data_IF_605009518730
#
_entry.id   IF_605009518730
#
_cell.length_a   1.000
_cell.length_b   1.000
_cell.length_c   1.000
_cell.angle_alpha   90.00
_cell.angle_beta   90.00
_cell.angle_gamma   90.00
#
_symmetry.space_group_name_H-M   'P 1'
#
loop_
_entity.id
_entity.type
_entity.pdbx_description
1 polymer ?
#
# COMPACT_ATOMS: atom_id res chain seq x y z
N UNK A 1 -5.57 -25.55 7.05
CA UNK A 1 -5.14 -24.74 6.23
C UNK A 1 -5.52 -25.87 5.01
N UNK A 2 -5.91 -25.06 3.61
CA UNK A 2 -6.03 -25.68 2.57
C UNK A 2 -5.03 -25.85 1.84
N UNK A 3 -4.12 -26.68 0.67
CA UNK A 3 -3.54 -26.72 -0.19
C UNK A 3 -3.85 -25.95 -1.59
N UNK A 4 -3.00 -25.98 -2.39
CA UNK A 4 -3.17 -25.54 -3.65
C UNK A 4 -4.52 -26.65 -4.36
N UNK A 5 -4.43 -27.66 -3.96
CA UNK A 5 -5.38 -28.82 -4.26
C UNK A 5 -7.03 -28.73 -3.69
N UNK A 6 -7.08 -27.78 -2.83
CA UNK A 6 -8.35 -27.26 -1.44
C UNK A 6 -8.62 -29.02 -0.70
N UNK A 7 -7.28 -29.96 -0.39
CA UNK A 7 -7.46 -30.42 0.44
C UNK A 7 -6.61 -29.45 1.81
N UNK A 8 -7.70 -30.32 2.79
CA UNK A 8 -7.38 -29.49 4.28
C UNK A 8 -6.26 -30.41 4.93
N UNK A 9 -5.49 -29.31 5.93
CA UNK A 9 -4.63 -29.99 6.46
C UNK A 9 -4.52 -29.38 7.90
N UNK A 10 -4.15 -30.14 9.13
CA UNK A 10 -4.12 -29.40 9.77
C UNK A 10 -2.28 -29.88 10.57
N UNK A 11 -1.84 -30.31 9.95
CA UNK A 11 -0.66 -30.41 10.57
C UNK A 11 0.82 -29.13 10.11
N UNK A 12 1.26 -29.06 11.05
CA UNK A 12 2.22 -27.43 11.04
C UNK A 12 3.18 -27.45 10.59
N UNK A 13 3.63 -28.57 9.76
CA UNK A 13 4.61 -28.47 8.79
C UNK A 13 4.40 -28.29 7.45
N UNK A 14 2.76 -29.21 7.29
CA UNK A 14 2.42 -28.44 5.97
C UNK A 14 1.81 -27.31 5.98
N UNK A 15 1.00 -26.93 7.12
CA UNK A 15 0.74 -25.41 6.58
C UNK A 15 2.12 -24.78 6.43
N UNK A 16 2.90 -25.42 7.21
CA UNK A 16 4.04 -23.84 7.32
C UNK A 16 4.50 -24.01 5.58
N UNK A 17 4.87 -24.84 4.64
CA UNK A 17 5.32 -24.72 3.70
C UNK A 17 4.40 -24.45 2.58
N UNK A 18 2.55 -24.85 3.18
CA UNK A 18 1.46 -24.08 2.13
C UNK A 18 1.52 -22.47 2.35
N UNK A 19 2.03 -21.71 4.12
CA UNK A 19 2.28 -20.62 4.12
C UNK A 19 3.06 -19.84 3.14
N UNK A 20 4.47 -20.14 3.15
CA UNK A 20 5.76 -20.35 2.35
C UNK A 20 5.71 -20.12 0.77
N UNK A 21 5.18 -21.39 0.08
CA UNK A 21 5.24 -21.37 -0.73
C UNK A 21 3.88 -20.39 -1.66
N UNK A 22 2.58 -20.24 -0.70
CA UNK A 22 2.12 -19.10 -1.51
C UNK A 22 2.63 -17.10 -1.40
N UNK A 23 3.00 -17.35 0.09
CA UNK A 23 3.55 -15.51 -0.02
C UNK A 23 5.37 -15.81 -0.64
N UNK A 24 5.86 -16.72 -0.55
CA UNK A 24 6.85 -16.51 -2.09
C UNK A 24 6.54 -16.74 -3.58
N UNK A 25 5.56 -17.35 -3.68
CA UNK A 25 4.70 -17.10 -5.01
C UNK A 25 4.14 -15.70 -4.96
N UNK A 26 3.65 -14.76 -4.39
CA UNK A 26 3.09 -13.52 -3.77
C UNK A 26 4.48 -12.85 -4.30
N UNK A 27 5.35 -12.73 -3.68
CA UNK A 27 6.66 -11.80 -3.39
C UNK A 27 7.77 -11.96 -4.73
N UNK A 28 7.44 -12.71 -5.21
CA UNK A 28 8.74 -13.30 -5.97
C UNK A 28 8.26 -12.40 -7.61
N UNK A 29 6.83 -12.65 -7.75
CA UNK A 29 6.22 -11.92 -9.14
C UNK A 29 6.77 -11.01 -9.57
N UNK A 30 7.55 -10.79 -10.68
CA UNK A 30 8.07 -9.65 -11.44
C UNK A 30 7.14 -8.52 -11.48
N UNK A 31 6.91 -7.50 -11.55
CA UNK A 31 6.34 -6.22 -12.25
C UNK A 31 7.45 -5.73 -13.18
N UNK A 32 6.52 -5.77 -14.68
CA UNK A 32 7.14 -5.08 -15.73
C UNK A 32 7.50 -3.78 -15.41
N UNK A 33 8.49 -3.26 -15.31
CA UNK A 33 9.64 -1.95 -15.51
C UNK A 33 9.26 -1.13 -16.99
N UNK A 34 7.86 -0.17 -17.01
CA UNK A 34 7.85 1.07 -17.99
C UNK A 34 9.27 1.20 -18.77
N UNK A 35 9.07 1.26 -20.28
CA UNK A 35 10.53 1.56 -21.00
C UNK A 35 10.49 2.88 -20.85
N UNK A 36 9.65 3.91 -20.17
CA UNK A 36 10.13 5.70 -20.83
C UNK A 36 9.47 5.61 -19.38
N UNK A 37 11.08 5.21 -18.39
CA UNK A 37 11.07 5.79 -16.83
C UNK A 37 11.92 7.18 -17.15
N UNK A 38 11.46 8.22 -16.68
CA UNK A 38 12.20 9.48 -16.53
C UNK A 38 13.09 9.64 -15.54
N UNK A 39 14.66 9.05 -15.65
CA UNK A 39 15.60 9.21 -14.77
C UNK A 39 15.46 10.66 -14.45
N UNK A 40 15.19 11.03 -13.68
CA UNK A 40 15.38 13.04 -12.96
C UNK A 40 16.93 12.65 -12.64
N UNK A 41 17.41 13.99 -13.08
CA UNK A 41 18.90 13.70 -12.61
C UNK A 41 19.06 13.76 -10.79
N UNK A 42 19.31 12.90 -10.43
CA UNK A 42 19.66 13.40 -8.79
C UNK A 42 19.35 14.66 -8.39
N UNK A 43 18.80 15.02 -7.88
CA UNK A 43 19.17 16.35 -7.13
C UNK A 43 19.92 15.71 -5.54
N UNK A 44 21.41 15.97 -6.00
CA UNK A 44 21.99 15.46 -5.09
C UNK A 44 22.20 16.05 -3.82
N UNK A 45 21.65 17.24 -3.51
CA UNK A 45 21.67 18.62 -2.31
C UNK A 45 21.90 17.06 -1.25
N UNK A 46 22.85 17.69 -0.10
CA UNK A 46 23.27 17.19 0.69
C UNK A 46 22.31 17.07 2.07
N UNK A 47 21.89 16.11 2.54
CA UNK A 47 20.73 16.12 3.78
C UNK A 47 21.40 16.60 5.01
N UNK A 48 20.63 17.06 5.67
CA UNK A 48 21.33 17.12 7.46
C UNK A 48 21.75 16.21 8.01
N UNK A 49 22.59 16.00 8.70
CA UNK A 49 22.56 15.00 9.29
C UNK A 49 21.24 14.78 10.20
N UNK A 50 20.77 13.27 11.08
CA UNK A 50 20.13 13.43 12.25
C UNK A 50 20.57 13.99 13.33
N UNK A 51 19.81 14.56 13.89
CA UNK A 51 20.07 15.12 14.98
C UNK A 51 20.07 14.10 16.35
N UNK A 52 20.23 14.51 18.01
CA UNK A 52 19.78 13.32 18.47
C UNK A 52 18.30 13.61 18.77
N UNK A 53 18.43 15.25 18.76
CA UNK A 53 16.46 15.07 19.56
C UNK A 53 15.86 14.76 18.44
N UNK A 54 15.89 15.07 17.41
CA UNK A 54 14.83 14.23 16.37
C UNK A 54 15.42 13.01 16.87
N UNK A 55 15.95 11.84 16.73
CA UNK A 55 16.03 10.24 17.17
C UNK A 55 15.81 10.00 18.45
N UNK A 56 15.82 10.66 19.44
CA UNK A 56 15.12 10.85 20.80
C UNK A 56 13.74 10.73 20.73
N UNK A 57 13.04 11.96 19.64
CA UNK A 57 11.84 12.18 19.55
C UNK A 57 11.03 10.89 18.65
N UNK A 58 11.40 10.68 17.76
CA UNK A 58 11.13 9.36 16.79
C UNK A 58 10.57 8.18 17.74
N UNK A 59 11.52 7.60 18.53
CA UNK A 59 11.99 6.66 19.27
C UNK A 59 10.84 6.76 20.91
N UNK A 60 10.56 8.34 21.18
CA UNK A 60 9.62 8.45 22.12
C UNK A 60 8.27 7.74 21.74
N UNK A 61 8.02 8.45 20.60
CA UNK A 61 6.96 7.86 19.29
C UNK A 61 6.44 7.19 19.02
N UNK A 62 7.29 5.93 19.54
CA UNK A 62 6.85 4.77 18.96
C UNK A 62 5.59 4.06 19.76
N UNK A 63 5.37 3.12 19.35
CA UNK A 63 4.70 2.50 20.12
C UNK A 63 5.18 1.64 21.26
N UNK A 64 5.51 1.57 22.66
CA UNK A 64 5.65 1.26 23.47
C UNK A 64 4.90 -0.28 23.81
N UNK A 65 5.61 -1.30 24.67
CA UNK A 65 5.27 -2.82 24.75
C UNK A 65 5.23 -3.64 23.54
N UNK A 66 5.79 -3.02 22.53
CA UNK A 66 6.08 -4.15 21.08
C UNK A 66 6.75 -5.63 21.40
N UNK A 67 6.34 -6.39 20.77
CA UNK A 67 7.10 -7.55 21.31
C UNK A 67 8.75 -7.42 20.76
N UNK A 68 9.72 -8.04 21.33
CA UNK A 68 11.23 -7.58 20.91
C UNK A 68 11.02 -8.65 19.36
N UNK A 69 11.85 -8.26 18.58
CA UNK A 69 12.68 -8.36 17.62
C UNK A 69 13.35 -9.43 17.33
N UNK A 70 13.70 -10.05 16.67
CA UNK A 70 15.28 -11.34 16.67
C UNK A 70 15.97 -10.93 17.30
N UNK A 71 15.89 -9.52 17.52
CA UNK A 71 18.02 -8.52 18.43
C UNK A 71 17.25 -9.04 19.74
N UNK A 72 16.23 -9.41 20.11
CA UNK A 72 15.47 -9.14 21.60
C UNK A 72 15.88 -7.46 21.85
N UNK A 73 15.78 -6.41 21.11
CA UNK A 73 15.83 -5.31 21.33
C UNK A 73 14.62 -4.29 21.13
N UNK A 74 13.85 -3.56 22.01
CA UNK A 74 12.72 -2.66 21.85
C UNK A 74 13.11 -1.45 21.98
N UNK A 75 12.13 -0.68 21.79
CA UNK A 75 11.97 0.46 21.97
C UNK A 75 11.89 1.29 22.91
N UNK A 76 11.49 0.59 24.04
CA UNK A 76 11.76 0.29 25.76
C UNK A 76 13.40 0.11 25.83
N UNK A 77 14.07 -0.62 25.53
CA UNK A 77 15.24 -1.17 26.11
C UNK A 77 16.28 0.09 25.21
N UNK A 78 15.71 0.63 24.16
CA UNK A 78 16.77 1.70 23.63
C UNK A 78 16.58 3.42 24.43
N UNK A 79 15.38 3.42 25.01
CA UNK A 79 14.71 4.42 25.87
C UNK A 79 15.55 4.11 27.48
N UNK A 80 15.56 3.33 27.50
CA UNK A 80 15.75 2.66 29.12
C UNK A 80 17.35 3.04 28.93
N UNK A 81 18.52 2.62 27.80
CA UNK A 81 19.98 2.28 27.61
C UNK A 81 20.36 4.37 27.69
N UNK A 82 19.19 5.23 27.62
CA UNK A 82 19.85 6.44 27.94
C UNK A 82 20.69 7.01 27.16
N UNK A 83 21.35 8.23 27.28
CA UNK A 83 21.83 8.94 26.50
C UNK A 83 23.35 8.22 25.77
N UNK A 84 23.63 7.86 26.31
CA UNK A 84 24.88 6.43 25.65
C UNK A 84 24.21 5.56 24.45
N UNK A 85 23.22 5.23 24.37
CA UNK A 85 22.66 4.55 23.32
C UNK A 85 22.27 5.56 22.14
N UNK A 86 21.56 6.43 22.88
CA UNK A 86 21.17 7.51 21.46
C UNK A 86 22.37 8.20 20.51
N UNK A 87 23.62 8.41 21.81
CA UNK A 87 24.31 8.89 21.00
C UNK A 87 25.02 8.22 19.85
N UNK A 88 24.94 6.44 20.24
CA UNK A 88 25.80 5.80 19.39
C UNK A 88 24.94 5.35 17.93
N UNK A 89 23.47 5.36 18.52
CA UNK A 89 22.34 5.01 16.98
C UNK A 89 22.38 6.43 16.05
N UNK A 90 22.49 7.58 16.74
CA UNK A 90 22.22 8.75 16.01
C UNK A 90 23.39 8.95 15.16
N UNK A 91 25.22 8.14 15.51
CA UNK A 91 26.38 8.13 15.00
C UNK A 91 25.93 6.86 13.83
N UNK A 92 25.33 6.05 14.39
CA UNK A 92 25.16 4.58 13.34
C UNK A 92 24.27 5.41 12.39
N UNK A 93 22.96 6.25 12.04
CA UNK A 93 22.08 6.32 11.50
C UNK A 93 22.70 7.69 10.50
N UNK A 94 23.62 8.73 11.03
CA UNK A 94 24.56 9.29 10.04
C UNK A 94 25.46 8.82 9.69
N UNK A 95 25.99 7.61 9.68
CA UNK A 95 26.72 7.02 8.66
C UNK A 95 26.47 6.01 7.73
N UNK A 96 24.90 5.79 8.01
CA UNK A 96 23.79 5.09 6.82
C UNK A 96 23.42 6.07 5.81
N UNK A 97 22.88 7.21 6.61
CA UNK A 97 22.40 8.55 6.10
C UNK A 97 23.79 9.00 4.87
N UNK A 98 25.26 9.07 5.28
CA UNK A 98 26.18 9.62 4.48
C UNK A 98 26.21 8.28 3.10
N UNK A 99 26.51 6.89 3.92
CA UNK A 99 27.10 5.76 2.74
C UNK A 99 25.95 4.85 2.27
N UNK A 100 24.52 5.14 2.43
CA UNK A 100 23.40 4.82 1.71
C UNK A 100 23.09 2.84 2.28
N UNK A 101 24.81 2.55 3.15
CA UNK A 101 24.74 1.17 3.92
C UNK A 101 24.09 0.64 4.64
N UNK A 102 22.87 -0.26 4.95
CA UNK A 102 22.25 -0.82 5.85
C UNK A 102 22.80 -1.99 6.37
N UNK A 103 22.53 -2.44 7.52
CA UNK A 103 23.27 -3.88 8.29
C UNK A 103 22.16 -4.92 7.57
N UNK A 104 23.51 -5.87 7.55
CA UNK A 104 22.78 -7.03 6.77
C UNK A 104 21.31 -7.85 7.73
N UNK A 105 21.07 -7.32 9.27
CA UNK A 105 20.12 -8.00 9.71
C UNK A 105 18.81 -7.55 9.55
N UNK A 106 18.69 -6.37 9.12
CA UNK A 106 17.61 -5.72 8.68
C UNK A 106 17.37 -6.38 7.25
N UNK A 107 17.72 -6.79 6.44
CA UNK A 107 17.83 -7.10 5.07
C UNK A 107 15.79 -8.61 5.46
N UNK A 108 16.36 -9.50 6.65
CA UNK A 108 15.42 -10.66 6.82
C UNK A 108 14.51 -9.70 7.34
N UNK A 109 13.29 -10.09 7.24
CA UNK A 109 12.06 -10.02 7.74
C UNK A 109 11.45 -11.63 8.21
N UNK A 110 10.84 -11.38 9.29
CA UNK A 110 9.67 -12.49 9.90
C UNK A 110 8.15 -12.32 9.45
N UNK A 111 8.26 -13.11 8.64
CA UNK A 111 6.23 -12.85 8.50
C UNK A 111 5.54 -14.17 9.31
N UNK A 112 4.68 -13.36 10.16
CA UNK A 112 3.41 -13.51 10.78
C UNK A 112 2.31 -13.50 10.36
N UNK A 113 1.41 -14.60 10.07
CA UNK A 113 0.71 -14.55 9.28
C UNK A 113 -0.84 -14.35 10.35
N UNK A 114 -2.10 -13.21 9.95
CA UNK A 114 -3.21 -12.99 10.74
C UNK A 114 -4.23 -13.18 9.60
N UNK A 115 -5.44 -14.23 10.51
CA UNK A 115 -6.83 -14.17 10.13
C UNK A 115 -7.53 -13.04 9.95
N UNK A 116 -7.40 -12.45 8.79
CA UNK A 116 -9.29 -11.50 8.49
C UNK A 116 -9.95 -11.88 8.36
N UNK A 117 -10.60 -12.21 7.70
CA UNK A 117 -12.31 -12.57 7.47
C UNK A 117 -12.03 -13.84 6.14
N UNK A 118 -13.36 -14.57 6.26
CA UNK A 118 -13.46 -15.38 5.36
C UNK A 118 -13.43 -16.76 5.61
N UNK A 119 -13.38 -17.56 4.48
CA UNK A 119 -13.06 -18.68 4.85
C UNK A 119 -11.51 -19.39 6.17
N UNK A 120 -11.66 -19.54 7.13
CA UNK A 120 -9.87 -20.01 8.06
C UNK A 120 -8.81 -20.94 7.29
N UNK A 121 -9.73 -21.47 6.49
CA UNK A 121 -9.18 -22.83 5.58
C UNK A 121 -8.24 -22.42 4.07
N UNK A 122 -8.71 -20.66 4.38
CA UNK A 122 -7.71 -20.17 2.62
C UNK A 122 -6.71 -18.87 3.15
N UNK A 123 -5.19 -19.79 2.73
CA UNK A 123 -4.25 -19.12 3.21
C UNK A 123 -4.55 -17.21 2.66
N UNK A 124 -5.17 -16.83 1.36
CA UNK A 124 -5.81 -15.87 0.80
C UNK A 124 -6.71 -15.24 1.95
N UNK A 125 -6.94 -15.24 2.92
CA UNK A 125 -7.78 -14.89 3.77
C UNK A 125 -6.79 -14.17 4.86
N UNK A 126 -5.63 -14.47 4.81
CA UNK A 126 -4.53 -13.86 6.06
C UNK A 126 -4.16 -13.09 5.53
N UNK A 127 -3.29 -12.11 6.32
CA UNK A 127 -2.36 -10.73 6.08
C UNK A 127 -1.62 -11.57 6.53
N UNK A 128 0.10 -11.10 6.13
CA UNK A 128 1.63 -11.46 6.15
C UNK A 128 1.55 -9.85 7.11
N UNK A 129 2.49 -10.11 8.46
CA UNK A 129 2.81 -8.93 9.25
C UNK A 129 4.41 -9.57 9.22
N UNK A 130 5.29 -8.62 8.58
CA UNK A 130 6.21 -8.48 8.76
C UNK A 130 6.86 -7.78 10.15
N UNK A 131 7.60 -9.04 10.53
CA UNK A 131 8.06 -8.62 12.40
C UNK A 131 9.66 -8.00 11.72
N UNK A 132 10.32 -7.06 11.78
CA UNK A 132 10.84 -5.94 11.27
C UNK A 132 11.87 -5.39 12.66
N UNK A 133 13.37 -5.33 12.71
CA UNK A 133 14.21 -4.77 13.93
C UNK A 133 13.73 -3.62 14.16
N UNK A 134 13.82 -3.07 15.43
CA UNK A 134 13.42 -1.75 15.98
C UNK A 134 14.18 -0.56 15.55
N UNK A 135 15.46 -1.01 15.27
CA UNK A 135 16.54 0.30 14.89
C UNK A 135 16.35 0.42 13.50
N UNK A 136 15.60 -0.77 12.47
CA UNK A 136 15.45 -0.33 11.17
C UNK A 136 13.92 0.16 11.16
N UNK A 137 12.98 0.20 12.15
CA UNK A 137 11.87 1.14 12.49
C UNK A 137 11.61 1.94 12.49
N UNK A 138 13.01 2.38 13.08
CA UNK A 138 13.43 4.11 13.96
C UNK A 138 14.10 4.58 12.80
N UNK A 139 15.19 4.13 11.78
CA UNK A 139 15.46 5.06 10.57
C UNK A 139 14.43 4.94 9.41
N UNK A 140 13.43 4.11 9.42
CA UNK A 140 12.38 4.70 8.28
C UNK A 140 11.34 5.61 9.04
N UNK A 141 10.88 5.23 10.20
CA UNK A 141 10.31 6.35 10.48
C UNK A 141 10.92 8.05 10.85
N UNK A 142 12.37 8.08 10.73
CA UNK A 142 13.10 9.37 10.62
C UNK A 142 13.22 9.87 9.70
N UNK A 143 13.53 8.79 8.46
CA UNK A 143 13.32 9.02 7.10
C UNK A 143 11.62 9.41 6.65
N UNK A 144 10.80 9.05 7.19
CA UNK A 144 9.53 9.32 6.92
C UNK A 144 9.07 10.86 8.09
N UNK A 145 8.99 10.59 8.80
CA UNK A 145 9.20 12.51 9.65
C UNK A 145 9.62 13.62 8.54
N UNK A 146 11.00 13.63 7.85
CA UNK A 146 11.63 14.20 6.87
C UNK A 146 10.85 14.88 5.90
N UNK A 147 10.36 13.21 5.45
CA UNK A 147 9.38 13.62 3.77
C UNK A 147 8.57 13.75 3.96
N UNK A 148 7.73 13.52 5.38
CA UNK A 148 5.82 13.72 5.64
C UNK A 148 5.33 14.75 4.54
N UNK A 149 6.21 15.87 5.09
CA UNK A 149 5.43 17.34 4.75
C UNK A 149 5.31 17.16 2.79
N UNK A 150 6.51 16.75 2.24
CA UNK A 150 6.62 17.17 0.89
C UNK A 150 5.86 15.66 -0.15
N UNK A 151 5.77 14.42 0.91
CA UNK A 151 4.83 13.44 0.54
C UNK A 151 3.31 13.83 1.18
N UNK A 152 2.58 14.28 2.04
CA UNK A 152 1.22 14.84 2.31
C UNK A 152 0.43 15.96 1.43
N UNK A 153 1.95 16.77 0.68
CA UNK A 153 1.38 18.24 -0.35
C UNK A 153 0.97 17.65 -1.46
N UNK A 154 1.77 16.57 -1.30
CA UNK A 154 1.50 15.18 -3.11
C UNK A 154 0.41 15.03 -3.04
N UNK A 155 -0.62 14.52 -2.14
CA UNK A 155 -1.75 13.85 -2.03
C UNK A 155 -2.76 14.54 -1.94
N UNK A 156 -3.69 14.85 -2.97
CA UNK A 156 -5.28 15.05 -3.09
C UNK A 156 -5.78 14.78 -1.97
N UNK A 157 -7.05 15.95 -2.37
CA UNK A 157 -8.26 15.50 -1.35
C UNK A 157 -8.78 14.45 -0.91
N UNK A 158 -8.91 13.94 -2.18
CA UNK A 158 -9.33 13.07 -2.72
C UNK A 158 -9.06 11.50 -2.18
N UNK A 159 -7.60 11.66 -1.64
CA UNK A 159 -7.40 10.50 -0.95
C UNK A 159 -7.34 10.74 0.41
N UNK A 160 -7.52 9.99 1.21
CA UNK A 160 -8.16 10.10 2.83
C UNK A 160 -7.19 9.01 3.57
N UNK A 161 -6.91 8.15 2.90
CA UNK A 161 -5.92 7.48 3.32
C UNK A 161 -5.14 7.39 3.79
N UNK A 162 -4.33 7.24 5.59
CA UNK A 162 -3.04 7.59 6.05
C UNK A 162 -2.59 8.74 6.00
N UNK A 163 -3.65 9.59 6.15
CA UNK A 163 -3.24 11.21 6.26
C UNK A 163 -3.95 11.73 7.50
N UNK A 164 -3.30 13.01 8.09
CA UNK A 164 -3.76 13.52 9.54
C UNK A 164 -4.96 14.47 8.72
N UNK A 165 -5.69 14.40 10.01
CA UNK A 165 -6.84 15.15 9.12
C UNK A 165 -8.15 15.31 8.36
N UNK A 166 -7.96 13.52 7.74
CA UNK A 166 -8.61 13.61 6.63
C UNK A 166 -9.27 12.22 7.38
N UNK A 167 -10.35 12.32 7.25
CA UNK A 167 -11.45 10.50 7.93
C UNK A 167 -12.26 9.91 6.48
N UNK A 168 -12.26 8.70 6.88
CA UNK A 168 -13.44 8.04 5.75
C UNK A 168 -14.61 8.39 5.77
N UNK A 169 -15.27 8.96 7.04
CA UNK A 169 -16.40 9.65 7.37
C UNK A 169 -16.95 10.65 6.35
N UNK A 170 -15.65 11.51 6.05
CA UNK A 170 -15.84 12.77 5.23
C UNK A 170 -16.09 12.48 3.52
N UNK A 171 -15.60 11.41 3.52
CA UNK A 171 -15.70 10.73 1.91
C UNK A 171 -16.94 9.57 2.12
N UNK A 172 -17.71 9.21 2.96
CA UNK A 172 -18.84 9.02 2.88
C UNK A 172 -19.93 9.51 2.76
N UNK A 173 -19.67 10.73 3.73
CA UNK A 173 -20.59 11.93 3.54
C UNK A 173 -20.72 13.14 2.40
N UNK A 174 -19.51 13.09 1.64
CA UNK A 174 -19.50 13.33 0.59
C UNK A 174 -20.28 12.31 -0.44
N UNK A 175 -20.04 11.22 -0.58
CA UNK A 175 -20.31 9.97 -1.65
C UNK A 175 -22.19 10.28 -1.47
N UNK A 176 -22.40 10.00 -0.06
CA UNK A 176 -24.12 10.42 -0.10
C UNK A 176 -24.91 11.12 -0.25
N UNK A 177 -24.20 12.69 -0.05
CA UNK A 177 -24.28 14.18 -0.78
C UNK A 177 -25.09 13.81 -2.15
N UNK A 178 -23.79 13.24 -2.97
CA UNK A 178 -23.83 13.26 -4.52
C UNK A 178 -25.14 12.10 -4.64
N UNK A 179 -25.32 11.58 -3.73
CA UNK A 179 -26.23 10.30 -4.12
C UNK A 179 -28.20 10.88 -3.91
N UNK A 180 -27.65 11.78 -2.74
CA UNK A 180 -28.69 12.63 -2.43
C UNK A 180 -29.44 13.34 -3.30
N UNK A 181 -28.73 14.52 -3.86
CA UNK A 181 -28.61 15.05 -4.80
C UNK A 181 -29.02 14.58 -6.26
N UNK A 182 -28.44 13.72 -6.76
CA UNK A 182 -28.62 12.83 -7.87
C UNK A 182 -30.24 12.70 -8.06
N UNK A 183 -30.85 11.84 -7.16
CA UNK A 183 -32.14 11.88 -6.55
C UNK A 183 -32.75 13.21 -6.46
N UNK A 184 -32.69 13.90 -6.10
CA UNK A 184 -33.47 15.27 -5.59
C UNK A 184 -33.56 15.90 -6.94
N UNK A 185 -32.57 15.89 -8.14
CA UNK A 185 -32.41 16.85 -9.30
C UNK A 185 -32.74 16.09 -10.49
N UNK A 186 -32.28 14.63 -10.12
CA UNK A 186 -32.92 13.69 -11.15
C UNK A 186 -31.68 13.73 -12.08
N UNK A 187 -30.92 13.86 -12.00
CA UNK A 187 -29.27 13.41 -12.92
C UNK A 187 -29.05 12.68 -12.93
N UNK A 188 -28.08 11.83 -13.86
CA UNK A 188 -27.89 10.37 -13.88
C UNK A 188 -26.41 10.70 -13.16
N UNK A 189 -25.95 9.26 -12.36
CA UNK A 189 -24.90 9.27 -11.44
C UNK A 189 -24.32 7.36 -11.51
N UNK A 190 -23.23 7.48 -11.86
CA UNK A 190 -22.84 5.90 -11.60
C UNK A 190 -21.81 6.38 -10.67
N UNK A 191 -21.51 5.10 -9.67
CA UNK A 191 -20.74 4.90 -8.69
C UNK A 191 -19.58 3.64 -8.80
N UNK A 192 -18.59 3.73 -8.76
CA UNK A 192 -17.99 2.38 -9.48
C UNK A 192 -16.64 1.94 -8.13
N UNK A 193 -17.00 0.77 -6.97
CA UNK A 193 -16.18 0.55 -6.62
C UNK A 193 -14.90 -0.14 -7.15
N UNK A 194 -13.61 -0.22 -6.47
CA UNK A 194 -12.56 -1.07 -6.92
C UNK A 194 -12.20 -1.40 -5.92
N UNK A 195 -11.61 -2.60 -5.66
CA UNK A 195 -11.05 -3.43 -4.82
C UNK A 195 -9.96 -3.90 -5.44
N UNK A 196 -8.93 -4.03 -4.48
CA UNK A 196 -7.12 -4.10 -4.90
C UNK A 196 -6.62 -5.67 -4.54
N UNK A 197 -6.19 -6.84 -5.29
CA UNK A 197 -6.10 -8.21 -4.80
C UNK A 197 -4.49 -7.66 -3.93
N UNK A 198 -4.87 -7.80 -2.74
CA UNK A 198 -3.49 -7.99 -1.94
C UNK A 198 -2.78 -6.80 -2.67
N UNK A 199 -3.27 -5.51 -2.51
CA UNK A 199 -2.26 -4.31 -2.67
C UNK A 199 -1.00 -3.77 -2.36
N UNK A 200 -1.24 -3.86 -1.23
CA UNK A 200 0.05 -3.49 -0.45
C UNK A 200 0.96 -4.82 -0.56
N UNK A 201 1.07 -6.16 -0.74
CA UNK A 201 1.49 -7.44 -1.17
C UNK A 201 2.03 -7.16 -2.19
N UNK A 202 1.51 -6.37 -3.17
CA UNK A 202 1.46 -6.57 -5.02
C UNK A 202 2.13 -5.25 -5.69
N UNK A 203 1.98 -4.36 -4.83
CA UNK A 203 2.59 -2.92 -5.62
C UNK A 203 4.26 -2.63 -5.84
N UNK A 204 4.60 -2.95 -7.07
CA UNK A 204 5.65 -2.75 -7.53
C UNK A 204 6.78 -1.93 -7.07
N UNK A 205 8.02 -2.62 -6.54
CA UNK A 205 9.38 -1.31 -5.96
C UNK A 205 8.95 -0.15 -6.83
N UNK A 206 9.44 -0.29 -8.54
CA UNK A 206 10.01 0.60 -9.01
C UNK A 206 8.62 1.71 -8.50
N UNK A 207 7.33 1.38 -9.04
CA UNK A 207 6.33 1.76 -8.67
C UNK A 207 6.79 2.95 -7.56
N UNK A 208 6.98 2.60 -6.37
CA UNK A 208 6.77 3.78 -5.08
C UNK A 208 8.25 4.10 -5.52
N UNK A 209 9.65 3.68 -5.93
CA UNK A 209 10.59 4.93 -6.10
C UNK A 209 10.32 6.04 -7.14
N UNK A 210 9.76 5.06 -8.28
CA UNK A 210 9.48 6.47 -9.14
C UNK A 210 8.25 7.75 -8.89
N UNK A 211 7.36 6.88 -7.95
CA UNK A 211 6.85 7.78 -7.24
C UNK A 211 7.00 8.72 -6.29
N UNK A 212 8.25 8.46 -5.62
CA UNK A 212 8.73 9.25 -4.58
C UNK A 212 9.52 10.43 -5.19
N UNK A 213 10.20 10.11 -6.62
CA UNK A 213 11.64 11.04 -7.52
C UNK A 213 10.08 11.68 -7.50
N UNK A 214 8.94 11.42 -8.65
CA UNK A 214 8.16 12.25 -8.79
C UNK A 214 7.41 13.69 -8.20
N UNK A 215 7.68 13.03 -6.99
CA UNK A 215 6.98 14.17 -5.87
C UNK A 215 8.48 14.68 -5.36
N UNK A 216 9.48 14.66 -5.96
CA UNK A 216 10.34 15.62 -5.49
C UNK A 216 11.35 15.26 -4.47
N UNK A 217 10.95 13.95 -3.81
CA UNK A 217 11.56 13.98 -2.18
C UNK A 217 13.37 13.24 -2.62
N UNK A 218 14.02 14.08 -2.13
CA UNK A 218 15.50 14.20 -2.18
C UNK A 218 16.16 12.48 -1.96
N UNK A 219 17.00 12.08 -3.30
CA UNK A 219 17.69 10.94 -3.89
C UNK A 219 17.96 10.56 -2.54
N UNK A 220 18.80 10.86 -1.96
CA UNK A 220 19.65 10.70 -0.55
C UNK A 220 18.83 9.70 0.12
N UNK A 221 17.12 9.90 0.30
CA UNK A 221 15.85 8.91 1.03
C UNK A 221 15.73 8.19 0.52
N UNK A 222 15.65 8.05 -0.90
CA UNK A 222 14.78 7.22 -1.73
C UNK A 222 16.43 5.93 -2.17
N UNK A 223 17.50 6.23 -2.21
CA UNK A 223 18.84 5.60 -2.46
C UNK A 223 18.66 4.26 -0.88
N UNK A 224 18.09 5.49 0.28
CA UNK A 224 18.26 4.43 1.57
C UNK A 224 17.21 3.51 1.15
N UNK A 225 16.15 3.63 1.14
CA UNK A 225 14.42 3.15 0.72
C UNK A 225 15.01 2.10 -0.41
N UNK A 226 15.48 2.31 -1.41
CA UNK A 226 15.81 1.19 -2.34
C UNK A 226 17.15 0.35 -1.94
N UNK A 227 17.78 0.30 -1.46
CA UNK A 227 19.20 -0.36 -0.73
C UNK A 227 17.79 -1.61 0.01
N UNK A 228 17.48 -0.77 1.07
CA UNK A 228 16.31 -1.89 2.07
C UNK A 228 15.51 -2.52 1.66
N UNK A 229 14.85 -2.40 0.10
CA UNK A 229 13.66 -3.03 -0.72
C UNK A 229 14.82 -4.15 -1.45
N UNK A 230 15.86 -3.57 -1.93
CA UNK A 230 16.63 -4.62 -3.05
C UNK A 230 17.00 -5.96 -2.54
N UNK A 231 17.59 -5.89 -1.17
CA UNK A 231 17.98 -6.69 -0.21
C UNK A 231 16.94 -7.81 0.88
N UNK A 232 15.88 -7.09 0.01
CA UNK A 232 14.67 -7.20 1.24
C UNK A 232 14.64 -8.94 1.41
N UNK A 233 14.55 -9.98 2.60
CA UNK A 233 14.36 -11.32 2.22
C UNK A 233 13.05 -11.37 3.68
N UNK A 234 12.38 -12.78 3.56
CA UNK A 234 11.79 -13.25 4.67
C UNK A 234 11.42 -14.77 4.38
N UNK A 235 11.58 -14.68 5.72
CA UNK A 235 10.89 -16.28 6.42
C UNK A 235 9.41 -16.72 7.29
N UNK A 236 8.00 -17.51 6.61
CA UNK A 236 7.34 -17.38 7.12
C UNK A 236 7.43 -17.79 8.76
N UNK A 237 6.97 -17.59 9.82
CA UNK A 237 6.62 -18.15 11.25
C UNK A 237 5.91 -18.80 11.54
N UNK A 238 5.48 -19.65 11.82
CA UNK A 238 4.27 -20.37 12.76
C UNK A 238 4.81 -21.10 13.69
N UNK A 239 3.79 -20.39 15.11
CA UNK A 239 4.01 -20.79 16.33
C UNK A 239 6.00 -20.97 16.41
N UNK A 240 6.25 -22.06 16.73
CA UNK A 240 7.70 -22.53 16.86
C UNK A 240 8.68 -23.03 15.88
N UNK A 241 8.26 -22.88 14.69
CA UNK A 241 9.11 -22.70 12.97
C UNK A 241 8.93 -22.17 12.38
N UNK A 242 9.94 -22.15 11.32
CA UNK A 242 9.74 -20.89 10.75
C UNK A 242 10.73 -21.87 9.09
N UNK A 243 9.72 -20.81 8.16
CA UNK A 243 10.46 -21.88 6.86
C UNK A 243 11.77 -21.22 6.53
N UNK A 244 12.27 -22.13 5.01
CA UNK A 244 13.43 -21.36 4.46
C UNK A 244 13.06 -20.08 4.32
N UNK A 245 14.27 -19.02 3.77
CA UNK A 245 14.30 -17.77 3.45
C UNK A 245 14.00 -17.99 1.74
N UNK A 246 13.33 -16.67 1.68
CA UNK A 246 12.60 -16.03 -0.12
C UNK A 246 13.04 -14.96 -0.14
N UNK A 247 13.09 -14.45 -1.01
CA UNK A 247 13.32 -13.14 -1.32
C UNK A 247 11.73 -12.11 -1.87
N UNK A 248 12.05 -10.92 -1.15
CA UNK A 248 10.70 -9.86 -1.29
C UNK A 248 10.88 -9.15 -2.93
N UNK A 249 10.17 -9.49 -3.60
CA UNK A 249 10.56 -8.59 -4.97
C UNK A 249 9.64 -7.34 -5.41
N UNK A 250 8.50 -7.50 -4.28
CA UNK A 250 7.18 -6.23 -4.73
C UNK A 250 6.33 -6.22 -3.09
N UNK A 251 5.60 -5.80 -3.08
CA UNK A 251 4.93 -5.08 -2.28
C UNK A 251 5.57 -3.62 -0.70
N UNK A 252 5.19 -3.24 -0.25
CA UNK A 252 5.46 -2.38 1.07
C UNK A 252 5.64 -3.75 1.84
N UNK A 253 6.29 -3.65 2.99
CA UNK A 253 6.75 -4.40 4.44
C UNK A 253 5.45 -3.84 5.88
N UNK A 254 4.31 -5.15 5.38
CA UNK A 254 3.47 -4.89 6.34
C UNK A 254 3.52 -4.76 7.66
N UNK A 255 4.05 -3.25 8.58
CA UNK A 255 4.32 -3.29 10.13
C UNK A 255 5.52 -2.08 10.02
N UNK A 256 6.00 -2.36 8.83
CA UNK A 256 6.87 -0.89 8.98
C UNK A 256 6.29 0.25 9.00
N UNK A 257 6.73 1.32 9.62
CA UNK A 257 6.13 2.73 9.71
C UNK A 257 5.83 3.50 8.75
N UNK A 258 6.71 3.37 7.63
CA UNK A 258 6.91 4.40 6.57
C UNK A 258 5.68 3.67 5.51
N UNK A 259 5.71 2.06 5.48
CA UNK A 259 5.03 1.50 4.52
C UNK A 259 3.99 2.24 3.87
N UNK A 260 2.82 2.18 4.59
CA UNK A 260 1.66 2.94 4.30
C UNK A 260 2.01 4.56 3.29
N UNK A 261 2.18 5.01 3.94
CA UNK A 261 3.17 6.71 3.25
C UNK A 261 3.75 5.92 1.65
N UNK A 262 4.64 4.79 1.52
CA UNK A 262 4.99 4.54 0.42
C UNK A 262 3.75 3.47 -0.60
N UNK A 263 2.88 3.40 -0.20
CA UNK A 263 1.80 2.83 -0.68
C UNK A 263 0.86 3.66 -1.14
N UNK A 264 0.46 4.74 -0.62
CA UNK A 264 -0.20 6.11 -1.21
C UNK A 264 0.62 6.75 -2.18
N UNK A 265 1.88 7.15 -2.24
CA UNK A 265 2.22 7.56 -3.21
C UNK A 265 3.17 7.34 -4.42
N UNK A 266 2.79 5.01 -4.40
CA UNK A 266 2.40 4.50 -5.37
C UNK A 266 1.22 4.83 -5.94
N UNK A 267 0.34 4.61 -4.80
CA UNK A 267 -1.45 4.81 -5.57
C UNK A 267 -1.69 5.89 -6.22
N UNK A 268 -1.35 6.88 -5.93
CA UNK A 268 -1.07 8.82 -6.33
C UNK A 268 -0.52 8.81 -7.63
N UNK A 269 0.48 8.34 -7.74
CA UNK A 269 0.89 8.41 -8.96
C UNK A 269 0.53 7.68 -10.39
N UNK A 270 -0.18 6.53 -9.77
CA UNK A 270 -0.68 5.41 -10.48
C UNK A 270 -2.08 5.96 -10.90
N UNK A 271 -2.94 6.52 -9.93
CA UNK A 271 -3.68 7.31 -10.67
C UNK A 271 -4.04 8.83 -11.40
N UNK A 272 -2.72 9.51 -11.50
CA UNK A 272 -2.65 11.10 -11.97
C UNK A 272 -2.35 10.53 -13.34
N UNK A 273 -1.77 8.94 -14.03
CA UNK A 273 -1.19 8.31 -15.02
C UNK A 273 -2.95 7.87 -15.65
N UNK A 274 -3.54 7.42 -14.96
CA UNK A 274 -4.53 7.07 -15.59
C UNK A 274 -5.54 7.82 -16.03
N UNK A 275 -5.38 9.28 -15.53
CA UNK A 275 -6.26 10.49 -16.32
C UNK A 275 -7.65 10.40 -15.97
N UNK A 276 -7.89 10.45 -14.84
CA UNK A 276 -9.74 10.22 -14.28
C UNK A 276 -10.10 11.55 -14.89
N UNK A 277 -10.87 11.69 -16.27
CA UNK A 277 -11.30 13.04 -16.40
C UNK A 277 -12.55 13.04 -16.60
N UNK A 278 -13.67 11.56 -16.37
CA UNK A 278 -15.00 11.72 -16.11
C UNK A 278 -15.64 11.69 -15.10
N UNK A 279 -15.74 12.74 -14.64
CA UNK A 279 -16.73 12.60 -13.10
C UNK A 279 -17.90 14.01 -12.94
N UNK A 280 -18.67 14.50 -12.06
CA UNK A 280 -19.70 15.36 -12.05
C UNK A 280 -18.62 16.65 -11.82
N UNK A 281 -19.62 17.68 -12.25
CA UNK A 281 -19.21 19.03 -12.11
C UNK A 281 -19.91 19.46 -10.74
N UNK A 282 -18.58 19.93 -9.99
CA UNK A 282 -19.17 20.30 -8.82
C UNK A 282 -18.35 21.52 -8.55
N UNK A 283 -19.32 22.81 -8.41
CA UNK A 283 -18.05 24.06 -8.77
C UNK A 283 -17.59 24.54 -9.35
N UNK A 284 -17.61 23.56 -10.47
CA UNK A 284 -16.54 23.50 -11.46
C UNK A 284 -15.26 22.85 -11.56
N UNK A 285 -14.89 22.05 -11.05
CA UNK A 285 -14.28 21.29 -10.67
C UNK A 285 -14.71 20.04 -10.92
N UNK A 286 -13.64 19.05 -11.75
CA UNK A 286 -14.62 17.94 -11.72
C UNK A 286 -14.20 16.60 -10.65
N UNK A 287 -15.49 16.39 -9.88
CA UNK A 287 -15.24 15.29 -8.44
C UNK A 287 -14.88 13.71 -9.60
N UNK A 288 -14.07 13.00 -9.20
CA UNK A 288 -14.48 11.83 -10.24
C UNK A 288 -14.20 10.70 -9.57
N UNK A 289 -13.17 10.68 -8.48
CA UNK A 289 -12.95 9.43 -7.37
C UNK A 289 -13.09 10.15 -5.51
N UNK A 290 -12.73 9.21 -5.20
CA UNK A 290 -12.48 9.13 -3.49
C UNK A 290 -12.06 7.92 -3.31
N UNK A 291 -11.26 7.86 -2.74
CA UNK A 291 -9.94 7.23 -1.84
C UNK A 291 -9.51 7.03 -0.62
N UNK A 292 -9.78 5.63 -0.26
CA UNK A 292 -8.90 5.62 1.23
C UNK A 292 -8.21 4.09 1.20
N UNK A 293 -6.62 4.59 1.00
CA UNK A 293 -5.67 3.71 0.93
C UNK A 293 -6.13 3.03 -0.78
N UNK A 294 -6.15 1.74 -0.36
CA UNK A 294 -6.51 0.94 -1.75
C UNK A 294 -7.90 0.95 -1.94
N UNK A 295 -8.84 0.94 -0.83
CA UNK A 295 -10.66 1.65 -1.10
C UNK A 295 -10.48 2.37 -2.41
N UNK A 296 -10.92 2.31 -3.52
CA UNK A 296 -11.72 3.65 -4.52
C UNK A 296 -12.89 3.69 -4.91
N UNK A 297 -13.75 4.66 -4.21
CA UNK A 297 -14.39 4.75 -5.44
C UNK A 297 -14.39 5.73 -6.47
N UNK A 298 -15.38 5.61 -7.96
CA UNK A 298 -15.31 6.74 -9.03
C UNK A 298 -16.47 6.92 -9.01
N UNK A 299 -16.36 7.88 -9.70
CA UNK A 299 -17.84 9.21 -10.12
C UNK A 299 -18.12 8.83 -11.52
N UNK A 300 -19.25 8.94 -12.04
CA UNK A 300 -19.38 9.53 -13.57
C UNK A 300 -20.86 9.53 -13.54
N UNK A 301 -21.17 10.67 -14.41
CA UNK A 301 -22.50 10.38 -15.64
C UNK A 301 -23.30 9.16 -15.68
N UNK A 302 -22.80 8.49 -16.60
CA UNK A 302 -22.75 7.51 -17.20
C UNK A 302 -22.06 6.18 -17.06
N UNK A 303 -22.37 4.82 -17.64
CA UNK A 303 -21.68 3.51 -17.49
C UNK A 303 -20.43 3.72 -18.80
N UNK A 304 -20.99 4.07 -19.72
CA UNK A 304 -19.64 4.11 -20.64
C UNK A 304 -18.44 4.80 -20.00
N UNK A 305 -18.60 5.95 -19.70
CA UNK A 305 -17.67 6.61 -19.37
C UNK A 305 -17.03 5.82 -18.14
N UNK A 306 -17.84 4.99 -17.07
CA UNK A 306 -17.32 4.81 -16.24
C UNK A 306 -16.64 3.13 -15.98
N UNK A 307 -17.05 2.57 -17.41
CA UNK A 307 -16.35 1.45 -18.14
C UNK A 307 -14.99 2.13 -18.79
N UNK A 308 -14.68 2.83 -19.59
CA UNK A 308 -13.85 3.77 -20.29
C UNK A 308 -12.78 4.14 -19.18
N UNK A 309 -13.22 4.42 -17.81
CA UNK A 309 -11.86 5.34 -16.88
C UNK A 309 -11.29 4.04 -15.58
N UNK A 310 -12.34 2.68 -15.86
CA UNK A 310 -12.19 1.22 -15.60
C UNK A 310 -11.19 0.66 -15.95
N UNK A 311 -11.07 0.70 -17.50
CA UNK A 311 -10.39 -0.28 -18.34
C UNK A 311 -9.06 0.22 -17.91
N UNK A 312 -8.86 1.77 -18.15
CA UNK A 312 -7.95 2.89 -18.43
C UNK A 312 -6.74 2.81 -17.05
N UNK A 313 -8.02 2.92 -15.67
CA UNK A 313 -7.37 2.78 -14.58
C UNK A 313 -6.68 1.20 -14.39
N UNK A 314 -7.52 0.25 -14.28
CA UNK A 314 -7.24 -0.87 -14.29
C UNK A 314 -5.70 -1.49 -15.43
N UNK A 315 -5.18 -1.16 -16.66
CA UNK A 315 -4.55 -1.00 -17.71
C UNK A 315 -3.16 -0.53 -16.93
N UNK A 316 -3.45 0.81 -16.41
CA UNK A 316 -1.90 1.30 -15.26
C UNK A 316 -1.68 1.37 -14.14
N UNK A 317 -2.76 0.88 -13.58
CA UNK A 317 -2.51 -0.39 -11.95
C UNK A 317 -1.82 -1.49 -12.27
N UNK A 318 -1.74 -2.37 -13.70
CA UNK A 318 -0.93 -3.10 -13.77
C UNK A 318 0.79 -3.33 -13.81
N UNK A 319 0.66 -2.30 -14.75
CA UNK A 319 2.41 -1.47 -14.73
C UNK A 319 2.68 -1.26 -13.42
N UNK A 320 1.90 -1.02 -12.28
CA UNK A 320 2.39 -0.72 -10.97
C UNK A 320 1.90 -1.99 -10.12
N UNK A 321 1.99 -2.68 -10.84
CA UNK A 321 1.71 -4.56 -10.21
C UNK A 321 0.23 -4.25 -9.15
N UNK A 322 -0.16 -3.44 -9.35
CA UNK A 322 -1.33 -3.74 -9.11
C UNK A 322 -2.97 -4.08 -9.42
N UNK A 323 -3.38 -5.45 -9.03
CA UNK A 323 -4.48 -5.87 -9.76
C UNK A 323 -5.81 -5.81 -9.18
N UNK A 324 -6.65 -5.45 -9.60
CA UNK A 324 -8.23 -5.32 -9.65
C UNK A 324 -8.79 -6.79 -9.36
N UNK A 325 -9.32 -6.77 -8.19
CA UNK A 325 -10.09 -8.18 -7.94
C UNK A 325 -11.33 -8.15 -9.03
N UNK A 326 -11.44 -9.33 -9.61
CA UNK A 326 -12.91 -9.59 -10.48
C UNK A 326 -13.92 -10.46 -9.44
N UNK A 327 -14.50 -9.82 -9.15
CA UNK A 327 -15.89 -10.59 -8.65
C UNK A 327 -17.30 -10.63 -8.73
N UNK A 328 -18.18 -11.57 -9.51
CA UNK A 328 -19.37 -11.20 -9.82
C UNK A 328 -20.54 -10.73 -9.51
N UNK A 329 -21.52 -10.31 -9.99
CA UNK A 329 -22.36 -9.43 -9.43
C UNK A 329 -23.92 -9.69 -9.17
N UNK A 330 -24.32 -9.35 -8.58
CA UNK A 330 -25.91 -9.04 -7.92
C UNK A 330 -26.31 -7.91 -7.80
N UNK A 331 -27.27 -7.26 -9.15
CA UNK A 331 -27.93 -6.21 -9.51
C UNK A 331 -29.20 -6.39 -9.03
N UNK A 332 -29.51 -5.60 -8.28
CA UNK A 332 -31.10 -4.87 -7.62
C UNK A 332 -31.60 -4.62 -8.78
N UNK A 333 -32.37 -4.47 -9.78
CA UNK A 333 -33.44 -3.90 -10.59
C UNK A 333 -34.23 -3.73 -9.62
N UNK A 334 -34.78 -2.26 -9.09
CA UNK A 334 -36.32 -1.92 -8.96
C UNK A 334 -36.23 -0.20 -9.51
N UNK A 335 -36.88 -0.43 -10.01
CA UNK A 335 -37.33 1.15 -11.06
C UNK A 335 -37.58 1.98 -10.71
N UNK A 336 -37.48 3.36 -11.27
CA UNK A 336 -37.08 4.82 -11.18
C UNK A 336 -35.93 5.22 -11.00
N UNK A 337 -35.33 6.15 -11.95
CA UNK A 337 -33.99 6.81 -12.31
C UNK A 337 -32.62 6.04 -12.17
N UNK A 338 -32.50 5.34 -13.55
CA UNK A 338 -30.94 4.22 -13.35
C UNK A 338 -29.87 4.66 -12.22
N UNK A 339 -30.40 4.24 -10.99
CA UNK A 339 -29.64 3.98 -9.77
C UNK A 339 -28.89 2.87 -10.46
N UNK A 340 -27.29 3.18 -10.68
CA UNK A 340 -26.04 2.35 -11.21
C UNK A 340 -25.37 2.32 -9.89
N UNK A 341 -25.21 1.67 -8.86
CA UNK A 341 -23.97 1.63 -8.32
C UNK A 341 -23.48 -0.14 -8.85
N UNK A 342 -22.42 0.14 -9.42
CA UNK A 342 -21.82 -0.42 -10.08
C UNK A 342 -20.29 -1.17 -9.60
N UNK A 343 -20.96 -2.26 -8.65
CA UNK A 343 -19.46 -2.78 -8.14
C UNK A 343 -18.82 -3.77 -9.71
N UNK A 344 -17.26 -3.49 -9.59
CA UNK A 344 -17.25 -4.03 -11.27
C UNK A 344 -18.14 -5.74 -11.53
N UNK A 345 -18.35 -5.41 -13.26
CA UNK A 345 -18.43 -6.23 -13.89
C UNK A 345 -19.35 -5.91 -15.07
N UNK A 346 -18.43 -5.94 -16.53
CA UNK A 346 -18.77 -7.03 -17.54
C UNK A 346 -18.00 -6.02 -18.47
N UNK A 347 -16.90 -6.57 -18.97
CA UNK A 347 -16.07 -6.62 -20.20
C UNK A 347 -15.52 -8.27 -21.11
N UNK A 348 -16.23 -8.85 -22.11
CA UNK A 348 -16.58 -8.32 -23.26
C UNK A 348 -17.25 -9.38 -23.46
N UNK A 349 -18.13 -9.28 -24.47
CA UNK A 349 -18.20 -9.10 -25.92
C UNK A 349 -19.98 -9.10 -26.74
N UNK A 350 -20.06 -8.59 -28.09
CA UNK A 350 -20.99 -7.95 -28.44
C UNK A 350 -22.64 -9.29 -28.69
N UNK A 351 -23.66 -8.60 -28.57
CA UNK A 351 -24.68 -9.48 -29.05
C UNK A 351 -25.36 -10.31 -27.82
N UNK A 352 -26.73 -10.64 -27.81
CA UNK A 352 -27.51 -10.11 -28.22
C UNK A 352 -28.75 -10.49 -26.90
N UNK A 353 -30.02 -9.71 -26.88
CA UNK A 353 -31.26 -10.02 -26.28
C UNK A 353 -31.20 -9.66 -24.40
N UNK A 354 -31.89 -8.63 -24.07
CA UNK A 354 -32.70 -8.40 -23.22
C UNK A 354 -33.78 -9.73 -22.70
N UNK A 355 -33.61 -9.98 -21.93
CA UNK A 355 -35.22 -10.88 -21.42
C UNK A 355 -34.57 -11.55 -19.57
N UNK A 356 -35.42 -10.87 -18.71
CA UNK A 356 -35.86 -11.12 -17.38
C UNK A 356 -34.82 -10.91 -16.31
#
# INVERSE_FOLDING_TARGET
>A
MKDNNGKKTTDREEILEICKTFYKSLYEKTVPIPTNTIMQSPDTNDVPPFTKSEVRKCLKDMRKNKSPDADDITSDVLLIAGEPALDYITKCFNEILKTGKIPTSWEEAKIIIIYKKGDPGDIKNYRPISLLSHSYKLITRLLQTRMERILDENQPREQAGFRKGYSTTDHIHTLNQVIEKSNEYNFPLCVGFIDYEKAFDSVGHFAIFNALRQMNINEKYVDILETIYQNATAKVHIDNMESELFPIKRGVRQGDPISPKLFTAAIEMTSRKAELKHGLNVDGETFTNLRFADDVALVTEDTKSMEEQLNNLNKISLESGLKMHKEKRKTKNSGDVVRRVLSCNRWTEPESSIIV
#
